data_IF_914724617586
#
_entry.id   IF_914724617586
#
_cell.length_a   1.000
_cell.length_b   1.000
_cell.length_c   1.000
_cell.angle_alpha   90.00
_cell.angle_beta   90.00
_cell.angle_gamma   90.00
#
_symmetry.space_group_name_H-M   'P 1'
#
loop_
_entity.id
_entity.type
_entity.pdbx_description
1 polymer ?
#
# COMPACT_ATOMS: atom_id res chain seq x y z
N UNK A 1 9.85 -0.05 0.76
CA UNK A 1 9.83 -1.34 2.08
C UNK A 1 10.80 -1.57 2.64
N UNK A 2 11.79 -1.42 2.24
CA UNK A 2 13.60 -1.64 3.32
C UNK A 2 12.98 -0.58 4.49
N UNK A 3 12.57 0.81 4.89
CA UNK A 3 12.23 1.65 5.46
C UNK A 3 11.51 0.79 6.74
N UNK A 4 10.56 -0.25 6.36
CA UNK A 4 10.08 -1.35 7.16
C UNK A 4 10.37 -1.92 8.00
N UNK A 5 12.10 -2.39 7.78
CA UNK A 5 12.73 -3.56 8.53
C UNK A 5 14.21 -2.73 8.58
N UNK A 6 14.38 -1.59 9.03
CA UNK A 6 15.82 -1.16 8.48
C UNK A 6 16.77 -1.71 8.92
N UNK A 7 16.76 -2.01 10.73
CA UNK A 7 17.35 -3.14 11.60
C UNK A 7 17.99 -4.24 10.09
N UNK A 8 17.06 -5.16 10.17
CA UNK A 8 17.39 -6.05 9.44
C UNK A 8 18.27 -6.21 8.25
N UNK A 9 17.65 -5.27 7.13
CA UNK A 9 18.26 -4.23 6.38
C UNK A 9 20.23 -4.11 6.77
N UNK A 10 20.46 -2.97 7.35
CA UNK A 10 21.49 -2.66 8.13
C UNK A 10 22.49 -4.20 8.02
N UNK A 11 21.73 -5.35 9.10
CA UNK A 11 22.30 -6.61 9.43
C UNK A 11 22.92 -7.38 8.41
N UNK A 12 21.91 -7.61 7.41
CA UNK A 12 22.14 -8.10 6.08
C UNK A 12 23.03 -7.61 5.51
N UNK A 13 23.33 -6.01 5.11
CA UNK A 13 24.08 -5.12 4.41
C UNK A 13 25.54 -5.47 5.31
N UNK A 14 25.70 -5.71 6.27
CA UNK A 14 26.91 -5.92 7.31
C UNK A 14 27.60 -7.64 6.94
N UNK A 15 26.63 -8.26 7.11
CA UNK A 15 26.94 -9.60 7.09
C UNK A 15 27.67 -10.10 5.72
N UNK A 16 26.74 -9.26 4.69
CA UNK A 16 27.45 -9.21 3.56
C UNK A 16 28.68 -8.65 3.21
N UNK A 17 29.28 -7.37 3.77
CA UNK A 17 30.25 -7.09 3.62
C UNK A 17 31.61 -7.86 4.09
N UNK A 18 31.22 -8.61 5.65
CA UNK A 18 31.95 -10.02 6.22
C UNK A 18 31.93 -10.94 5.46
N UNK A 19 30.86 -11.59 4.46
CA UNK A 19 31.16 -12.52 3.73
C UNK A 19 32.15 -12.05 2.61
N UNK A 20 31.83 -10.73 2.02
CA UNK A 20 32.67 -10.43 0.57
C UNK A 20 34.01 -10.50 1.13
N UNK A 21 34.78 -10.22 2.36
CA UNK A 21 36.00 -9.71 2.79
C UNK A 21 36.06 -11.48 3.03
N UNK A 22 35.59 -12.17 3.66
CA UNK A 22 36.01 -13.76 3.65
C UNK A 22 36.44 -13.88 2.41
N UNK A 23 35.30 -13.87 1.42
CA UNK A 23 35.59 -14.49 0.32
C UNK A 23 36.83 -14.11 -0.61
N UNK A 24 37.63 -12.79 -0.61
CA UNK A 24 38.77 -12.07 -0.82
C UNK A 24 39.91 -12.82 0.12
N UNK A 25 39.68 -13.29 1.23
CA UNK A 25 40.92 -13.75 2.15
C UNK A 25 41.13 -15.52 1.70
N UNK A 26 39.95 -16.06 1.34
CA UNK A 26 40.00 -17.18 0.81
C UNK A 26 40.50 -17.57 -1.22
N UNK A 27 40.24 -16.62 -1.92
CA UNK A 27 40.73 -16.12 -2.88
C UNK A 27 42.20 -15.90 -2.90
N UNK A 28 43.04 -15.89 -1.81
CA UNK A 28 44.37 -14.58 -1.94
C UNK A 28 45.49 -15.83 -2.07
N UNK A 29 44.56 -17.47 -2.24
CA UNK A 29 45.39 -18.28 -2.65
C UNK A 29 45.65 -18.15 -4.32
N UNK A 30 44.64 -18.01 -5.31
CA UNK A 30 44.91 -17.73 -6.57
C UNK A 30 45.16 -16.81 -6.87
N UNK A 31 45.86 -15.63 -6.29
CA UNK A 31 45.73 -14.44 -6.98
C UNK A 31 48.09 -14.73 -6.90
N UNK A 32 48.42 -13.73 -7.74
CA UNK A 32 49.15 -13.56 -7.90
C UNK A 32 50.05 -13.00 -6.35
N UNK A 33 51.52 -13.53 -6.04
CA UNK A 33 51.80 -13.72 -5.09
C UNK A 33 52.69 -12.48 -4.83
N UNK A 34 53.16 -12.06 -5.98
CA UNK A 34 53.79 -10.43 -6.54
C UNK A 34 53.03 -9.07 -6.25
N UNK A 35 51.87 -9.51 -6.26
CA UNK A 35 50.89 -8.09 -5.91
C UNK A 35 51.33 -7.02 -5.23
N UNK A 36 51.50 -6.08 -5.27
CA UNK A 36 51.53 -4.88 -4.12
C UNK A 36 50.67 -4.84 -3.00
N UNK A 37 50.61 -4.81 -2.20
CA UNK A 37 49.88 -4.76 -0.98
C UNK A 37 49.03 -3.63 -1.15
N UNK A 38 48.88 -2.55 -1.75
CA UNK A 38 47.40 -1.86 -2.24
C UNK A 38 46.49 -2.48 -3.04
N UNK A 39 47.02 -3.22 -3.89
CA UNK A 39 46.45 -3.51 -4.88
C UNK A 39 45.28 -4.89 -4.37
N UNK A 40 45.80 -5.61 -3.10
CA UNK A 40 45.42 -6.06 -2.66
C UNK A 40 44.44 -5.97 -1.37
N UNK A 41 44.82 -4.94 -0.81
CA UNK A 41 43.48 -3.71 -0.26
C UNK A 41 42.57 -3.34 -0.91
N UNK A 42 42.73 -2.98 -2.08
CA UNK A 42 41.54 -2.30 -3.31
C UNK A 42 40.94 -3.62 -3.54
N UNK A 43 41.27 -4.89 -4.05
CA UNK A 43 40.15 -6.02 -4.33
C UNK A 43 39.51 -6.28 -2.96
N UNK A 44 40.55 -6.55 -1.96
CA UNK A 44 39.27 -6.89 -0.53
C UNK A 44 37.62 -5.69 -0.80
N UNK A 45 38.69 -4.60 -0.32
CA UNK A 45 37.28 -3.37 -0.23
C UNK A 45 36.23 -3.54 -1.57
N UNK A 46 36.51 -3.78 -2.87
CA UNK A 46 35.70 -4.43 -3.48
C UNK A 46 35.31 -5.56 -3.53
N UNK A 47 35.52 -6.36 -3.19
CA UNK A 47 34.77 -7.69 -2.62
C UNK A 47 34.00 -7.30 -1.54
N UNK A 48 34.33 -6.55 -0.15
CA UNK A 48 33.38 -6.22 0.62
C UNK A 48 31.77 -5.23 0.29
N UNK A 49 32.27 -4.80 -0.95
CA UNK A 49 31.72 -3.47 -1.86
C UNK A 49 30.08 -4.54 -2.11
N UNK A 50 30.66 -5.70 -3.03
CA UNK A 50 30.19 -6.29 -3.48
C UNK A 50 29.57 -7.01 -2.72
N UNK A 51 29.66 -7.39 -1.39
CA UNK A 51 28.89 -8.53 -0.55
C UNK A 51 27.50 -7.51 0.10
N UNK A 52 28.20 -5.91 0.67
CA UNK A 52 27.38 -5.29 1.03
C UNK A 52 26.03 -4.77 -0.02
N UNK A 53 26.17 -5.30 -1.54
CA UNK A 53 25.40 -4.82 -2.54
C UNK A 53 24.47 -6.24 -2.76
N UNK A 54 24.98 -7.25 -2.22
CA UNK A 54 24.19 -8.77 -2.27
C UNK A 54 23.40 -8.52 -1.18
N UNK A 55 24.26 -8.32 -0.01
CA UNK A 55 23.31 -8.62 1.07
C UNK A 55 21.96 -7.16 0.82
N UNK A 56 21.75 -6.24 0.23
CA UNK A 56 20.96 -5.53 0.17
C UNK A 56 20.09 -5.79 -0.69
N UNK A 57 20.34 -6.74 -1.91
CA UNK A 57 19.28 -7.17 -2.56
C UNK A 57 18.67 -8.23 -1.58
N UNK A 58 19.60 -9.18 -1.07
CA UNK A 58 18.53 -10.24 -0.31
C UNK A 58 17.60 -9.83 0.71
N UNK A 59 18.27 -8.73 1.53
CA UNK A 59 17.23 -7.70 2.59
C UNK A 59 15.78 -7.02 1.89
N UNK A 60 15.84 -6.90 0.44
CA UNK A 60 14.96 -6.48 -0.36
C UNK A 60 13.77 -7.36 -0.42
N UNK A 61 14.51 -8.96 -1.18
CA UNK A 61 13.73 -9.92 -1.60
C UNK A 61 12.77 -10.65 0.18
N UNK A 62 13.41 -10.27 1.19
CA UNK A 62 13.28 -10.50 2.41
C UNK A 62 12.20 -9.90 3.35
N UNK A 63 12.70 -8.31 3.43
CA UNK A 63 11.40 -7.50 2.84
C UNK A 63 10.07 -7.76 2.66
N UNK A 64 10.19 -7.79 1.26
CA UNK A 64 9.51 -7.93 0.55
C UNK A 64 8.40 -9.35 0.46
N UNK A 65 9.30 -10.45 1.00
CA UNK A 65 8.21 -11.57 1.55
C UNK A 65 7.41 -11.13 3.06
N UNK A 66 8.10 -10.48 3.76
CA UNK A 66 7.79 -9.81 4.94
C UNK A 66 6.77 -9.20 5.05
N UNK A 67 6.54 -8.09 4.14
CA UNK A 67 5.51 -7.42 4.00
C UNK A 67 4.20 -8.20 3.47
N UNK A 68 4.82 -8.80 2.04
CA UNK A 68 3.47 -9.71 1.80
C UNK A 68 3.27 -10.29 2.95
N UNK A 69 3.72 -11.26 3.85
CA UNK A 69 2.70 -12.07 4.83
C UNK A 69 2.12 -10.93 5.55
N UNK A 70 2.51 -9.44 6.23
CA UNK A 70 1.94 -9.02 6.75
C UNK A 70 0.56 -8.57 6.28
N UNK A 71 0.73 -7.92 4.56
CA UNK A 71 -0.69 -7.91 4.65
C UNK A 71 -1.48 -8.48 3.80
N UNK A 72 -1.09 -9.86 3.62
CA UNK A 72 -2.02 -10.99 3.61
C UNK A 72 -2.61 -11.26 4.40
N UNK A 73 -2.78 -11.43 6.20
CA UNK A 73 -3.42 -10.97 6.95
C UNK A 73 -4.79 -10.28 7.34
N UNK A 74 -4.39 -9.25 6.59
CA UNK A 74 -5.40 -8.45 6.00
C UNK A 74 -6.76 -8.50 4.67
N UNK A 75 -5.80 -8.71 3.79
CA UNK A 75 -6.21 -8.61 2.57
C UNK A 75 -6.75 -10.08 1.98
N UNK A 76 -6.10 -10.88 2.44
CA UNK A 76 -6.29 -12.69 2.22
C UNK A 76 -7.31 -13.69 3.35
N UNK A 77 -6.19 -13.64 4.54
CA UNK A 77 -6.96 -14.17 5.58
C UNK A 77 -8.18 -13.06 6.32
N UNK A 78 -8.54 -11.97 5.86
CA UNK A 78 -9.52 -10.61 6.59
C UNK A 78 -9.57 -10.68 7.87
N UNK A 79 -8.19 -11.07 8.41
CA UNK A 79 -8.15 -10.75 9.95
C UNK A 79 -7.52 -9.65 10.25
N UNK A 80 -8.28 -8.27 10.43
CA UNK A 80 -8.05 -6.95 10.47
C UNK A 80 -7.15 -6.61 12.24
N UNK A 81 -7.45 -7.11 12.79
CA UNK A 81 -7.28 -7.56 14.95
C UNK A 81 -6.12 -7.77 14.87
N UNK A 82 -5.45 -8.70 14.17
CA UNK A 82 -4.18 -9.66 14.36
C UNK A 82 -3.22 -8.69 13.19
N UNK A 83 -4.07 -8.43 12.09
CA UNK A 83 -2.94 -6.96 11.42
C UNK A 83 -2.37 -6.44 12.06
N UNK A 84 -3.56 -5.14 12.86
CA UNK A 84 -3.12 -4.01 13.32
C UNK A 84 -2.25 -3.99 14.45
N UNK A 85 -2.01 -5.45 15.40
CA UNK A 85 -1.45 -5.95 16.07
C UNK A 85 0.05 -6.68 15.81
N UNK A 86 0.15 -6.62 14.50
CA UNK A 86 1.67 -6.95 14.07
C UNK A 86 1.85 -5.63 13.28
N UNK A 87 1.16 -4.88 12.31
CA UNK A 87 1.58 -4.09 11.71
C UNK A 87 2.05 -2.36 12.40
N UNK A 88 1.26 -2.61 13.08
CA UNK A 88 1.06 -1.10 14.21
C UNK A 88 2.82 -0.67 14.38
N UNK A 89 3.35 -1.62 14.70
CA UNK A 89 4.76 -1.32 15.43
C UNK A 89 5.81 -1.12 14.36
N UNK A 90 5.58 -1.70 13.50
CA UNK A 90 6.30 -1.73 12.23
C UNK A 90 5.88 0.28 11.58
N UNK A 91 5.01 0.14 11.09
CA UNK A 91 4.34 1.90 10.85
C UNK A 91 4.82 2.52 11.97
N UNK A 92 4.64 2.39 12.96
CA UNK A 92 5.42 3.23 14.18
C UNK A 92 6.97 4.21 13.99
N UNK A 93 7.78 2.58 13.00
CA UNK A 93 9.02 2.89 13.27
C UNK A 93 9.50 3.96 11.70
N UNK A 94 8.67 4.33 11.05
CA UNK A 94 8.83 4.51 10.03
C UNK A 94 8.87 6.58 9.86
N UNK A 95 9.89 7.19 9.62
CA UNK A 95 8.95 8.64 9.49
C UNK A 95 8.31 9.12 8.65
N UNK A 96 7.23 10.22 9.20
CA UNK A 96 6.53 10.46 8.92
C UNK A 96 6.77 12.01 7.75
N UNK A 97 6.27 11.62 6.82
CA UNK A 97 6.43 12.38 5.08
C UNK A 97 6.81 11.30 4.55
N UNK A 98 7.26 9.82 4.40
CA UNK A 98 7.49 9.14 3.54
C UNK A 98 6.48 8.29 2.90
N UNK A 99 6.53 7.67 1.64
CA UNK A 99 5.64 7.14 0.76
C UNK A 99 5.42 6.15 1.41
N UNK A 100 6.41 5.81 2.53
CA UNK A 100 6.15 3.87 3.15
C UNK A 100 4.89 4.63 4.17
N UNK A 101 5.11 5.61 5.01
CA UNK A 101 4.35 6.15 6.27
C UNK A 101 2.86 6.19 5.45
N UNK A 102 2.44 6.97 4.40
CA UNK A 102 1.66 6.72 4.18
C UNK A 102 0.70 5.81 3.72
N UNK A 103 1.36 4.94 2.82
CA UNK A 103 1.00 3.24 2.69
C UNK A 103 0.43 2.73 3.95
N UNK A 104 1.35 2.78 4.94
CA UNK A 104 1.45 1.82 5.93
C UNK A 104 -0.11 2.09 6.86
N UNK A 105 -0.20 4.21 7.16
CA UNK A 105 -1.24 4.46 7.92
C UNK A 105 -2.21 3.98 7.05
N UNK A 106 -2.50 4.21 5.75
CA UNK A 106 -3.58 3.83 4.77
C UNK A 106 -4.02 2.41 5.05
N UNK A 107 -3.10 1.50 4.91
CA UNK A 107 -3.31 -0.55 5.48
C UNK A 107 -4.03 -0.23 7.26
N UNK A 108 -3.18 0.57 7.93
CA UNK A 108 -3.99 0.76 9.49
C UNK A 108 -5.70 1.20 9.58
N UNK A 109 -5.51 2.24 8.83
CA UNK A 109 -6.63 3.03 8.18
C UNK A 109 -7.69 1.78 7.77
N UNK A 110 -7.20 1.21 6.77
CA UNK A 110 -8.47 -0.10 6.30
C UNK A 110 -9.06 -0.84 7.27
N UNK A 111 -7.82 -1.43 8.10
CA UNK A 111 -7.82 -2.53 9.31
C UNK A 111 -9.01 -1.80 10.15
N UNK A 112 -8.76 -0.58 10.29
CA UNK A 112 -9.79 0.10 11.35
C UNK A 112 -11.39 -0.09 10.82
N UNK A 113 -11.48 0.14 9.52
CA UNK A 113 -12.92 0.12 8.83
C UNK A 113 -12.97 -0.99 8.85
N UNK A 114 -12.12 -1.98 8.02
CA UNK A 114 -12.87 -3.77 8.40
C UNK A 114 -13.84 -3.91 9.90
N UNK A 115 -12.91 -3.29 10.79
CA UNK A 115 -13.57 -3.12 12.57
C UNK A 115 -14.99 -2.48 12.34
N UNK A 116 -15.25 -1.81 11.59
CA UNK A 116 -16.33 -0.62 12.07
C UNK A 116 -16.02 0.66 12.72
N UNK A 117 -14.90 0.83 12.90
CA UNK A 117 -14.02 1.92 13.54
C UNK A 117 -13.91 2.44 13.21
N UNK A 118 -14.59 3.44 12.33
CA UNK A 118 -14.96 4.52 10.98
C UNK A 118 -14.17 5.59 11.67
N UNK A 119 -14.31 6.43 12.84
CA UNK A 119 -13.68 7.83 13.19
C UNK A 119 -12.31 7.11 13.72
N UNK A 120 -11.80 6.27 13.72
CA UNK A 120 -10.87 6.02 14.00
C UNK A 120 -9.98 6.13 12.58
N UNK A 121 -10.30 5.37 11.67
CA UNK A 121 -9.71 4.91 10.25
C UNK A 121 -9.93 7.06 9.84
N UNK A 122 -11.04 7.50 9.83
CA UNK A 122 -11.01 8.35 9.58
C UNK A 122 -10.25 9.98 9.93
N UNK A 123 -9.87 9.48 11.69
CA UNK A 123 -9.00 9.90 12.00
C UNK A 123 -7.30 9.64 12.08
N UNK A 124 -6.65 8.59 11.29
CA UNK A 124 -5.54 8.12 10.66
C UNK A 124 -5.50 8.82 9.53
N UNK A 125 -6.88 8.99 8.39
CA UNK A 125 -6.69 9.27 7.34
C UNK A 125 -5.94 10.83 7.76
N UNK A 126 -7.03 11.45 7.97
CA UNK A 126 -6.83 12.83 8.17
C UNK A 126 -5.59 13.49 8.95
N UNK A 127 -4.53 12.26 9.72
CA UNK A 127 -3.32 12.76 9.83
C UNK A 127 -2.23 12.76 8.98
N UNK A 128 -2.56 12.38 7.96
CA UNK A 128 -1.97 12.02 6.39
C UNK A 128 -1.42 13.73 5.54
N UNK A 129 -0.51 13.72 5.63
CA UNK A 129 -0.05 14.72 4.40
C UNK A 129 0.28 14.46 3.10
N UNK A 130 -0.45 13.95 2.13
CA UNK A 130 0.10 13.12 0.98
C UNK A 130 0.30 14.30 -0.18
N UNK A 131 0.31 15.49 -0.14
CA UNK A 131 0.37 16.45 -0.84
C UNK A 131 1.94 16.73 -0.86
N UNK A 132 2.55 16.51 0.67
CA UNK A 132 3.79 16.71 0.79
C UNK A 132 4.73 15.51 0.14
N UNK A 133 4.67 14.27 -0.44
CA UNK A 133 5.18 13.41 -0.95
C UNK A 133 5.83 13.74 -2.37
N UNK A 134 5.29 15.42 -2.94
CA UNK A 134 6.60 15.40 -4.01
C UNK A 134 6.28 15.06 -5.34
N UNK A 135 6.90 13.53 -6.02
CA UNK A 135 6.76 13.23 -7.15
C UNK A 135 5.98 11.90 -7.14
N UNK A 136 5.11 11.65 -5.59
CA UNK A 136 3.64 10.56 -5.36
C UNK A 136 2.72 11.73 -4.93
N UNK A 137 2.56 12.51 -4.77
CA UNK A 137 1.63 13.40 -4.57
C UNK A 137 0.53 13.04 -4.91
N UNK A 138 0.47 12.79 -6.30
CA UNK A 138 -0.74 12.39 -6.78
C UNK A 138 -1.37 10.79 -6.22
N UNK A 139 -0.59 10.20 -6.41
CA UNK A 139 -0.74 8.81 -6.15
C UNK A 139 -1.60 8.52 -4.15
N UNK A 140 -0.28 9.26 -3.81
CA UNK A 140 -0.58 9.30 -1.89
C UNK A 140 -2.06 10.36 -2.07
N UNK A 141 -2.41 11.02 -3.06
CA UNK A 141 -3.64 11.49 -2.85
C UNK A 141 -5.14 10.93 -3.21
N UNK A 142 -4.75 10.32 -4.46
CA UNK A 142 -5.84 9.72 -4.42
C UNK A 142 -6.36 8.08 -3.76
N UNK A 143 -5.57 7.56 -3.27
CA UNK A 143 -5.18 6.80 -2.51
C UNK A 143 -6.05 7.53 -1.20
N UNK A 144 -5.66 8.30 -0.53
CA UNK A 144 -6.13 8.82 1.19
C UNK A 144 -7.35 9.19 0.36
N UNK A 145 -7.85 10.32 -0.47
CA UNK A 145 -9.52 10.76 -0.76
C UNK A 145 -10.35 9.64 -1.23
N UNK A 146 -9.75 8.41 -2.23
CA UNK A 146 -10.78 7.20 -1.94
C UNK A 146 -11.20 6.25 -0.92
N UNK A 147 -9.89 6.46 0.19
CA UNK A 147 -10.52 5.87 1.39
C UNK A 147 -11.53 6.76 2.65
N UNK A 148 -11.23 7.96 1.94
CA UNK A 148 -12.05 8.68 3.09
C UNK A 148 -13.43 8.70 2.31
N UNK A 149 -13.79 8.86 1.24
CA UNK A 149 -14.59 8.44 0.32
C UNK A 149 -15.56 7.38 0.72
N UNK A 150 -15.01 5.95 0.94
CA UNK A 150 -15.45 5.29 0.97
C UNK A 150 -16.03 5.20 2.87
N UNK A 151 -14.68 5.13 3.62
CA UNK A 151 -15.84 6.01 5.12
C UNK A 151 -17.03 6.70 5.31
N UNK A 152 -17.41 7.54 4.42
CA UNK A 152 -18.23 8.90 4.24
C UNK A 152 -19.47 8.28 3.67
N UNK A 153 -18.98 7.06 2.67
CA UNK A 153 -20.18 6.01 2.29
C UNK A 153 -20.71 4.82 3.10
N UNK A 154 -19.99 4.57 4.16
CA UNK A 154 -20.13 3.40 4.88
C UNK A 154 -20.79 4.33 5.85
N UNK A 155 -20.71 5.31 6.39
CA UNK A 155 -21.06 6.23 7.65
C UNK A 155 -22.38 7.09 7.24
N UNK A 156 -22.97 7.04 5.47
CA UNK A 156 -24.45 7.27 5.06
C UNK A 156 -24.35 9.38 5.25
N UNK A 157 -22.44 9.69 5.31
CA UNK A 157 -22.61 11.41 4.63
C UNK A 157 -22.61 11.52 3.26
N UNK A 158 -23.08 11.66 3.02
CA UNK A 158 -23.94 11.95 1.41
C UNK A 158 -23.20 13.18 1.09
N UNK A 159 -23.36 14.14 1.50
CA UNK A 159 -22.47 15.83 1.12
C UNK A 159 -20.76 15.42 1.16
N UNK A 160 -20.66 14.78 2.31
CA UNK A 160 -19.06 14.59 2.55
C UNK A 160 -18.62 13.54 1.67
N UNK A 161 -19.34 12.81 1.25
CA UNK A 161 -18.48 11.51 -0.43
C UNK A 161 -19.13 12.48 -1.17
N UNK A 162 -20.00 13.40 -1.44
CA UNK A 162 -20.18 14.38 -2.93
C UNK A 162 -19.02 14.94 -3.28
N UNK A 163 -18.43 15.57 -2.27
CA UNK A 163 -17.25 16.36 -2.02
C UNK A 163 -15.88 15.55 -2.20
N UNK A 164 -15.80 14.62 -1.59
CA UNK A 164 -14.93 14.04 -2.02
C UNK A 164 -14.68 13.10 -3.25
N UNK A 165 -15.77 12.70 -4.04
CA UNK A 165 -15.87 12.35 -5.23
C UNK A 165 -15.25 13.12 -6.20
N UNK A 166 -15.60 14.49 -6.05
CA UNK A 166 -15.64 15.83 -7.17
C UNK A 166 -13.98 15.99 -6.89
N UNK A 167 -13.39 15.49 -5.90
CA UNK A 167 -12.16 15.91 -5.98
C UNK A 167 -11.40 14.87 -6.22
N UNK A 168 -11.79 13.54 -6.32
CA UNK A 168 -11.13 12.34 -6.55
C UNK A 168 -11.16 12.39 -8.12
N UNK A 169 -12.50 13.18 -8.80
CA UNK A 169 -12.68 12.78 -10.07
C UNK A 169 -11.68 14.05 -10.52
N UNK A 170 -11.36 15.54 -9.86
CA UNK A 170 -10.22 16.37 -10.50
C UNK A 170 -8.92 15.59 -10.19
N UNK A 171 -8.54 14.86 -9.24
CA UNK A 171 -7.04 13.67 -9.31
C UNK A 171 -7.31 13.10 -10.51
N UNK A 172 -8.64 12.33 -10.97
CA UNK A 172 -8.68 11.20 -12.25
C UNK A 172 -8.12 12.47 -13.31
N UNK A 173 -8.66 13.52 -13.54
CA UNK A 173 -8.41 14.79 -14.69
C UNK A 173 -6.87 14.61 -14.79
N UNK A 174 -6.29 15.26 -13.58
CA UNK A 174 -4.58 15.29 -13.38
C UNK A 174 -3.99 13.94 -13.48
N UNK A 175 -4.21 13.22 -13.39
CA UNK A 175 -3.70 11.39 -13.71
C UNK A 175 -4.14 11.22 -15.46
N UNK A 176 -4.49 11.46 -15.93
CA UNK A 176 -4.98 11.06 -17.14
C UNK A 176 -3.71 11.33 -18.21
N UNK A 177 -2.97 12.33 -17.77
CA UNK A 177 -1.81 12.42 -18.98
C UNK A 177 -0.49 12.19 -18.17
N UNK A 178 -0.16 11.84 -16.90
CA UNK A 178 0.76 12.00 -16.14
C UNK A 178 0.96 10.38 -15.72
N UNK A 179 -0.18 9.97 -15.36
CA UNK A 179 -0.04 8.48 -14.59
C UNK A 179 -1.59 7.43 -14.97
N UNK A 180 -1.24 7.01 -16.79
CA UNK A 180 -3.16 6.47 -16.82
C UNK A 180 -3.32 4.78 -16.19
N UNK A 181 -2.30 4.39 -15.43
CA UNK A 181 -2.64 3.36 -14.86
C UNK A 181 -3.38 3.68 -13.28
N UNK A 182 -2.96 5.08 -13.13
CA UNK A 182 -4.02 5.66 -11.99
C UNK A 182 -5.22 6.09 -12.25
N UNK A 183 -5.54 6.75 -13.36
CA UNK A 183 -6.74 7.21 -13.85
C UNK A 183 -7.53 6.16 -14.23
N UNK A 184 -7.16 4.96 -14.75
CA UNK A 184 -7.43 3.74 -14.81
C UNK A 184 -8.50 3.27 -14.02
N UNK A 185 -7.57 3.08 -12.86
CA UNK A 185 -8.28 2.25 -11.44
C UNK A 185 -8.89 4.00 -10.50
N UNK A 186 -9.00 4.71 -10.94
CA UNK A 186 -9.74 5.90 -10.52
C UNK A 186 -11.22 6.13 -11.19
N UNK A 187 -11.20 5.22 -12.51
CA UNK A 187 -12.36 5.38 -13.40
C UNK A 187 -13.41 4.18 -12.72
N UNK A 188 -12.87 3.27 -12.37
CA UNK A 188 -13.35 1.66 -11.56
C UNK A 188 -13.59 2.41 -10.20
N UNK A 189 -12.94 3.35 -9.25
CA UNK A 189 -13.12 3.43 -8.20
C UNK A 189 -14.46 4.62 -7.82
N UNK A 190 -14.64 5.55 -8.83
CA UNK A 190 -15.79 6.80 -9.21
C UNK A 190 -17.10 6.24 -9.83
N UNK A 191 -16.94 4.96 -10.61
CA UNK A 191 -18.38 4.42 -10.94
C UNK A 191 -18.84 3.74 -9.93
N UNK A 192 -18.35 3.01 -8.66
CA UNK A 192 -18.77 2.03 -7.88
C UNK A 192 -19.06 3.23 -6.95
N UNK A 193 -18.37 4.35 -6.24
CA UNK A 193 -19.06 4.90 -5.52
C UNK A 193 -19.88 6.25 -6.23
N UNK A 194 -19.71 6.33 -7.34
CA UNK A 194 -21.16 7.12 -7.89
C UNK A 194 -22.39 5.96 -8.02
N UNK A 195 -22.40 4.81 -7.73
CA UNK A 195 -23.32 3.61 -7.81
C UNK A 195 -24.11 3.98 -6.38
N UNK A 196 -23.03 3.77 -5.15
CA UNK A 196 -23.24 4.13 -3.95
C UNK A 196 -23.66 5.07 -3.00
N UNK A 197 -23.52 6.31 -3.82
CA UNK A 197 -24.18 7.76 -3.87
C UNK A 197 -25.08 7.56 -4.22
N UNK A 198 -25.63 7.46 -5.51
CA UNK A 198 -26.82 7.31 -5.81
C UNK A 198 -27.60 6.69 -5.16
N UNK A 199 -27.47 5.62 -4.80
CA UNK A 199 -28.37 4.50 -3.77
C UNK A 199 -28.28 5.30 -2.48
N UNK A 200 -27.40 5.91 -2.06
CA UNK A 200 -27.77 6.81 -0.37
C UNK A 200 -28.52 7.92 -0.87
N UNK A 201 -28.14 8.94 -1.46
CA UNK A 201 -28.55 10.21 -1.75
C UNK A 201 -29.93 10.03 -2.65
N UNK A 202 -30.81 8.83 -2.97
CA UNK A 202 -32.11 8.69 -3.94
C UNK A 202 -32.04 9.57 -4.79
N UNK A 203 -31.15 10.69 -5.91
CA UNK A 203 -31.15 11.24 -6.49
C UNK A 203 -31.65 10.75 -7.74
N UNK A 204 -31.20 9.12 -8.27
CA UNK A 204 -31.71 8.44 -9.51
C UNK A 204 -31.98 7.22 -9.20
N UNK A 205 -32.94 6.46 -9.61
CA UNK A 205 -33.24 5.09 -9.64
C UNK A 205 -31.98 4.76 -9.54
N UNK A 206 -32.06 3.49 -8.69
CA UNK A 206 -31.35 2.03 -8.98
C UNK A 206 -31.34 1.61 -10.85
N UNK A 207 -30.33 0.91 -10.88
CA UNK A 207 -30.56 0.25 -12.39
C UNK A 207 -30.19 -1.18 -12.10
N UNK A 208 -30.68 -2.27 -13.18
CA UNK A 208 -30.26 -3.45 -13.11
C UNK A 208 -29.05 -3.64 -13.98
N UNK A 209 -28.85 -2.50 -14.79
CA UNK A 209 -27.18 -2.32 -14.78
C UNK A 209 -26.00 -1.81 -13.65
N UNK A 210 -26.08 -1.00 -12.70
CA UNK A 210 -25.88 -1.00 -11.36
C UNK A 210 -25.71 -2.20 -10.52
N UNK A 211 -26.57 -2.87 -10.84
CA UNK A 211 -26.27 -3.96 -10.10
C UNK A 211 -25.74 -5.36 -10.74
N UNK A 212 -25.62 -5.00 -11.88
CA UNK A 212 -24.82 -6.22 -12.78
C UNK A 212 -23.37 -5.76 -12.36
N UNK A 213 -22.88 -4.45 -12.47
CA UNK A 213 -21.72 -3.96 -11.89
C UNK A 213 -20.99 -4.45 -10.48
N UNK A 214 -21.75 -3.91 -9.80
CA UNK A 214 -21.61 -4.90 -8.43
C UNK A 214 -21.72 -6.45 -8.16
N UNK A 215 -22.19 -7.30 -9.00
CA UNK A 215 -21.86 -8.51 -8.98
C UNK A 215 -20.80 -9.15 -9.60
N UNK A 216 -20.85 -7.89 -10.70
CA UNK A 216 -19.43 -8.60 -11.11
C UNK A 216 -17.78 -8.01 -10.30
N UNK A 217 -17.89 -7.00 -9.67
CA UNK A 217 -16.79 -6.72 -8.56
C UNK A 217 -17.02 -7.56 -7.29
N UNK A 218 -17.62 -8.43 -7.56
CA UNK A 218 -18.09 -9.29 -5.92
C UNK A 218 -17.05 -10.49 -6.91
N UNK A 219 -17.37 -11.09 -7.77
CA UNK A 219 -17.15 -12.13 -8.54
C UNK A 219 -15.46 -12.11 -8.43
N UNK A 220 -15.18 -10.80 -9.06
CA UNK A 220 -13.75 -10.55 -9.69
C UNK A 220 -13.03 -10.35 -7.94
N UNK A 221 -13.12 -9.45 -7.01
CA UNK A 221 -11.88 -9.65 -5.94
C UNK A 221 -11.82 -10.83 -4.84
N UNK A 222 -10.55 -10.63 -4.76
CA UNK A 222 -10.10 -11.71 -3.98
C UNK A 222 -9.99 -11.52 -2.30
N UNK A 223 -10.19 -9.98 -2.07
CA UNK A 223 -10.25 -9.32 -0.45
C UNK A 223 -11.75 -9.97 -0.09
N UNK A 224 -11.58 -10.54 1.25
CA UNK A 224 -12.85 -10.85 1.71
C UNK A 224 -13.41 -10.16 2.45
N UNK A 225 -13.05 -8.88 2.89
CA UNK A 225 -13.11 -7.51 3.68
C UNK A 225 -14.38 -6.89 2.19
N UNK A 226 -13.36 -6.44 1.73
CA UNK A 226 -14.23 -5.79 0.63
C UNK A 226 -15.43 -6.43 -0.10
N UNK A 227 -15.39 -8.19 -0.73
CA UNK A 227 -16.22 -8.68 -1.14
C UNK A 227 -17.52 -8.68 -0.05
N UNK A 228 -17.19 -8.79 1.38
CA UNK A 228 -18.39 -8.39 2.15
C UNK A 228 -19.23 -7.65 2.41
N UNK A 229 -18.01 -6.12 2.30
CA UNK A 229 -18.65 -4.70 1.73
C UNK A 229 -19.70 -4.37 0.54
N UNK A 230 -19.35 -5.14 -0.78
CA UNK A 230 -19.55 -5.25 -1.60
C UNK A 230 -21.21 -6.08 -1.94
N UNK A 231 -21.13 -7.22 -1.01
CA UNK A 231 -22.47 -7.89 -0.84
C UNK A 231 -23.70 -7.28 0.12
N UNK A 232 -22.92 -6.61 0.97
CA UNK A 232 -24.31 -5.09 2.25
C UNK A 232 -24.83 -4.58 0.71
N UNK A 233 -23.60 -3.80 0.19
CA UNK A 233 -24.36 -3.01 -1.01
C UNK A 233 -25.23 -3.46 -2.02
N UNK A 234 -24.85 -4.51 -2.66
CA UNK A 234 -25.79 -5.44 -3.54
C UNK A 234 -27.23 -5.89 -2.89
N UNK A 235 -27.30 -6.21 -1.50
CA UNK A 235 -28.46 -6.38 -1.23
C UNK A 235 -29.48 -4.78 -0.92
N UNK A 236 -28.68 -4.31 -0.54
CA UNK A 236 -29.58 -2.67 -0.70
C UNK A 236 -29.58 -2.09 -1.98
N UNK A 237 -29.25 -2.38 -3.20
CA UNK A 237 -29.37 -2.03 -4.57
C UNK A 237 -30.77 -3.41 -4.96
N UNK A 238 -30.60 -4.20 -4.72
CA UNK A 238 -31.78 -5.01 -4.73
C UNK A 238 -33.37 -4.81 -4.22
N UNK A 239 -33.42 -4.48 -3.09
CA UNK A 239 -33.77 -3.63 -2.23
C UNK A 239 -34.98 -2.42 -2.30
N UNK A 240 -33.85 -1.89 -3.53
CA UNK A 240 -34.04 -0.65 -4.06
C UNK A 240 -34.91 -0.68 -5.46
N UNK A 241 -34.31 -2.01 -6.29
CA UNK A 241 -35.02 -1.86 -7.03
C UNK A 241 -36.58 -2.34 -7.64
N UNK A 242 -36.57 -3.16 -6.59
CA UNK A 242 -37.73 -3.62 -6.13
C UNK A 242 -39.21 -2.51 -5.58
#
# INVERSE_FOLDING_TARGET
MVAYFRFQNNLLMALGAVLGLGAAVCCRGFLPQDLPGYILAFLAALAAFAGVVAGRIVSFFAAGRRRKALLDILYTEGDAKRFLEKFSPVVKGIPSGTVEYVDGVHHLAYAYEAMGEYDKSLELLNSLKPESLRLHSLVGQSLVTNQKLRLCLLKGETEAAKALLEELEALKETARTRAPAVCSSLEECLRLFGIWLALLSKERPVTGGDISYVEEEIRLTENPIHRREMNGLLEQLKLAEE
#
